data_IF_055685724132
#
_entry.id   IF_055685724132
#
_cell.length_a   1.000
_cell.length_b   1.000
_cell.length_c   1.000
_cell.angle_alpha   90.00
_cell.angle_beta   90.00
_cell.angle_gamma   90.00
#
_symmetry.space_group_name_H-M   'P 1'
#
loop_
_entity.id
_entity.type
_entity.pdbx_description
1 polymer ?
#
# COMPACT_ATOMS: atom_id res chain seq x y z
N UNK A 1 -25.63 22.87 25.76
CA UNK A 1 -26.78 22.47 24.77
C UNK A 1 -26.91 21.29 23.60
N UNK A 2 -27.87 20.16 24.54
CA UNK A 2 -28.51 19.22 23.64
C UNK A 2 -29.38 18.43 24.28
N UNK A 3 -30.27 18.47 24.02
CA UNK A 3 -31.83 17.54 24.36
C UNK A 3 -32.98 18.17 23.35
N UNK A 4 -32.89 17.21 22.41
CA UNK A 4 -34.37 17.24 22.02
C UNK A 4 -34.73 16.04 20.75
N UNK A 5 -35.77 14.93 21.38
CA UNK A 5 -35.98 14.18 20.10
C UNK A 5 -37.09 14.49 19.42
N UNK A 6 -37.06 14.35 17.90
CA UNK A 6 -37.74 14.65 17.12
C UNK A 6 -38.44 13.62 16.34
N UNK A 7 -39.53 13.29 16.12
CA UNK A 7 -40.19 11.92 15.58
C UNK A 7 -40.50 12.69 14.44
N UNK A 8 -41.07 11.36 13.18
CA UNK A 8 -41.85 11.54 11.88
C UNK A 8 -40.82 11.93 10.76
N UNK A 9 -40.56 11.24 9.87
CA UNK A 9 -42.07 11.58 8.72
C UNK A 9 -41.50 10.13 8.21
N UNK A 10 -42.35 8.97 8.12
CA UNK A 10 -42.51 8.17 6.66
C UNK A 10 -42.90 8.65 5.34
N UNK A 11 -42.67 8.77 4.17
CA UNK A 11 -43.16 9.38 3.03
C UNK A 11 -42.96 7.61 1.97
N UNK A 12 -44.42 7.54 1.66
CA UNK A 12 -44.70 6.15 0.67
C UNK A 12 -44.41 6.95 -0.95
N UNK A 13 -43.66 5.44 -1.45
CA UNK A 13 -43.86 5.94 -2.93
C UNK A 13 -44.71 5.29 -3.43
N UNK A 14 -45.37 6.10 -4.71
CA UNK A 14 -46.87 5.06 -5.56
C UNK A 14 -45.70 4.41 -6.29
N UNK A 15 -46.94 3.28 -6.22
CA UNK A 15 -47.16 1.70 -7.71
C UNK A 15 -47.26 2.51 -9.11
N UNK A 16 -46.32 1.91 -9.81
CA UNK A 16 -46.61 2.41 -11.59
C UNK A 16 -46.81 0.77 -11.83
N UNK A 17 -48.12 0.93 -12.38
CA UNK A 17 -48.56 -0.56 -13.08
C UNK A 17 -47.68 -0.75 -14.46
N UNK A 18 -47.58 -2.20 -14.63
CA UNK A 18 -47.09 -2.35 -15.71
C UNK A 18 -48.02 -2.97 -16.90
N UNK A 19 -48.36 -2.22 -17.94
CA UNK A 19 -49.55 -2.18 -18.79
C UNK A 19 -49.42 -3.61 -19.58
N UNK A 20 -50.08 -4.49 -19.49
CA UNK A 20 -49.59 -5.74 -20.69
C UNK A 20 -50.25 -5.42 -22.20
N UNK A 21 -49.72 -5.23 -23.04
CA UNK A 21 -50.18 -5.57 -24.14
C UNK A 21 -49.83 -7.13 -24.91
N UNK A 22 -50.96 -7.39 -25.38
CA UNK A 22 -51.73 -8.60 -26.22
C UNK A 22 -51.95 -8.42 -27.44
N UNK A 23 -51.08 -9.01 -28.56
CA UNK A 23 -52.18 -9.51 -29.54
C UNK A 23 -50.89 -10.05 -30.76
N UNK A 24 -50.66 -11.41 -30.95
CA UNK A 24 -51.61 -12.71 -32.24
C UNK A 24 -50.45 -13.28 -32.04
N UNK A 25 -51.43 -14.53 -32.19
CA UNK A 25 -50.49 -16.04 -33.13
C UNK A 25 -50.45 -15.96 -34.48
N UNK A 26 -48.97 -16.14 -35.26
CA UNK A 26 -49.14 -16.97 -36.53
C UNK A 26 -48.18 -18.09 -36.76
N UNK A 27 -48.81 -19.34 -37.61
CA UNK A 27 -48.18 -20.26 -37.45
C UNK A 27 -47.27 -20.15 -38.50
N UNK A 28 -46.41 -20.96 -38.58
CA UNK A 28 -45.58 -21.37 -39.83
C UNK A 28 -44.43 -22.40 -39.16
N UNK A 29 -45.05 -23.69 -40.12
CA UNK A 29 -43.90 -25.18 -39.59
C UNK A 29 -42.37 -24.97 -39.55
N UNK A 30 -41.73 -25.81 -39.15
CA UNK A 30 -40.27 -25.49 -38.91
C UNK A 30 -39.51 -26.17 -40.20
N UNK A 31 -38.35 -25.38 -40.99
CA UNK A 31 -37.62 -26.13 -41.92
C UNK A 31 -36.02 -26.49 -41.01
N UNK A 32 -36.10 -27.89 -41.01
CA UNK A 32 -34.85 -28.32 -40.30
C UNK A 32 -33.67 -28.02 -41.66
N UNK A 33 -32.60 -27.44 -41.44
CA UNK A 33 -31.65 -27.58 -42.70
C UNK A 33 -30.75 -28.76 -42.05
N UNK A 34 -30.59 -29.30 -42.95
CA UNK A 34 -30.08 -30.90 -43.18
C UNK A 34 -28.35 -30.76 -41.91
N UNK A 35 -27.99 -32.53 -42.04
CA UNK A 35 -26.46 -32.67 -41.16
C UNK A 35 -25.23 -32.32 -42.36
N UNK A 36 -24.39 -31.30 -41.91
CA UNK A 36 -23.46 -31.13 -42.43
C UNK A 36 -22.49 -32.40 -41.92
N UNK A 37 -21.58 -32.41 -43.16
CA UNK A 37 -20.61 -33.90 -42.73
C UNK A 37 -19.13 -33.68 -41.61
N UNK A 38 -19.78 -34.70 -41.33
CA UNK A 38 -18.49 -35.23 -40.06
C UNK A 38 -16.89 -34.79 -39.78
N UNK A 39 -16.60 -33.98 -40.81
CA UNK A 39 -14.94 -33.72 -40.66
C UNK A 39 -14.46 -32.29 -41.26
N UNK A 40 -15.45 -31.48 -40.58
CA UNK A 40 -15.24 -30.39 -40.12
C UNK A 40 -14.44 -30.04 -38.59
N UNK A 41 -13.45 -31.27 -37.98
CA UNK A 41 -13.13 -31.15 -37.21
C UNK A 41 -11.93 -29.58 -37.15
N UNK A 42 -12.84 -28.41 -36.67
CA UNK A 42 -12.15 -27.54 -36.44
C UNK A 42 -11.11 -27.73 -35.19
N UNK A 43 -9.97 -27.65 -35.21
CA UNK A 43 -8.85 -27.69 -33.77
C UNK A 43 -9.86 -27.14 -33.62
N UNK A 44 -10.24 -27.71 -32.29
CA UNK A 44 -10.84 -26.88 -30.73
C UNK A 44 -9.51 -26.48 -30.07
N UNK A 45 -8.77 -25.37 -30.36
CA UNK A 45 -7.74 -24.56 -30.07
C UNK A 45 -7.96 -24.38 -28.51
N UNK A 46 -7.29 -25.28 -27.62
CA UNK A 46 -7.73 -25.58 -26.46
C UNK A 46 -8.35 -23.98 -25.90
N UNK A 47 -9.54 -24.49 -25.39
CA UNK A 47 -10.24 -22.94 -24.46
C UNK A 47 -9.37 -22.49 -23.69
N UNK A 48 -8.50 -21.54 -24.03
CA UNK A 48 -7.81 -20.70 -22.94
C UNK A 48 -8.73 -20.91 -21.51
N UNK A 49 -7.79 -21.97 -20.37
CA UNK A 49 -8.01 -21.61 -18.53
C UNK A 49 -9.05 -19.78 -18.87
N UNK A 50 -10.18 -20.04 -18.21
CA UNK A 50 -10.57 -18.36 -17.55
C UNK A 50 -9.21 -17.86 -17.11
N UNK A 51 -9.15 -16.76 -18.02
CA UNK A 51 -8.15 -16.31 -17.68
C UNK A 51 -7.78 -15.48 -16.54
N UNK A 52 -7.11 -16.23 -15.81
CA UNK A 52 -7.06 -15.90 -14.50
C UNK A 52 -6.85 -14.25 -14.22
N UNK A 53 -7.18 -14.07 -12.92
CA UNK A 53 -7.05 -12.79 -12.38
C UNK A 53 -5.95 -12.09 -12.51
N UNK A 54 -4.69 -12.52 -12.56
CA UNK A 54 -3.68 -12.57 -12.68
C UNK A 54 -3.19 -12.15 -13.87
N UNK A 55 -3.54 -13.16 -14.69
CA UNK A 55 -2.98 -12.88 -16.25
C UNK A 55 -4.12 -11.45 -16.76
N UNK A 56 -5.36 -11.28 -16.29
CA UNK A 56 -5.74 -10.22 -16.35
C UNK A 56 -5.52 -8.49 -15.47
N UNK A 57 -4.51 -8.96 -14.70
CA UNK A 57 -3.82 -8.01 -13.37
C UNK A 57 -2.48 -7.79 -14.95
N UNK A 58 -1.83 -8.98 -15.66
CA UNK A 58 -0.54 -8.92 -16.37
C UNK A 58 -0.83 -8.08 -17.42
N UNK A 59 -2.17 -8.45 -17.79
CA UNK A 59 -2.36 -7.49 -19.16
C UNK A 59 -2.72 -6.39 -19.11
N UNK A 60 -3.03 -5.55 -17.90
CA UNK A 60 -3.82 -4.34 -17.24
C UNK A 60 -2.64 -2.90 -18.16
N UNK A 61 -3.24 -2.01 -18.56
CA UNK A 61 -2.86 -0.88 -18.61
C UNK A 61 -2.04 -0.25 -17.71
N UNK A 62 -1.96 -0.07 -16.13
CA UNK A 62 -0.74 0.19 -15.52
C UNK A 62 0.57 -0.83 -15.60
N UNK A 63 0.32 -1.51 -15.63
CA UNK A 63 1.67 -2.66 -16.16
C UNK A 63 2.04 -2.95 -17.52
N UNK A 64 1.16 -2.79 -18.58
CA UNK A 64 2.07 -1.93 -19.73
C UNK A 64 2.84 -0.89 -19.66
N UNK A 65 2.38 0.36 -18.90
CA UNK A 65 3.08 1.63 -18.40
C UNK A 65 3.77 1.36 -18.12
N UNK A 66 4.03 0.22 -17.15
CA UNK A 66 5.84 0.14 -16.13
C UNK A 66 6.36 -0.76 -17.16
N UNK A 67 6.13 -1.64 -18.17
CA UNK A 67 7.03 -2.11 -18.47
C UNK A 67 7.26 -1.13 -19.73
N UNK A 68 6.65 -0.22 -20.27
CA UNK A 68 6.88 1.14 -21.07
C UNK A 68 8.20 2.02 -20.40
N UNK A 69 7.64 2.32 -19.75
CA UNK A 69 9.25 2.98 -18.33
C UNK A 69 10.10 2.12 -18.28
N UNK A 70 10.46 1.34 -17.89
CA UNK A 70 11.35 0.38 -17.73
C UNK A 70 12.25 0.42 -19.06
N UNK A 71 11.26 0.13 -20.33
CA UNK A 71 11.95 -0.16 -21.37
C UNK A 71 12.44 1.14 -21.68
N UNK A 72 11.68 2.47 -21.67
CA UNK A 72 12.63 3.73 -21.94
C UNK A 72 13.81 4.28 -21.47
N UNK A 73 13.56 4.00 -19.74
CA UNK A 73 14.67 4.56 -18.99
C UNK A 73 15.64 3.18 -19.21
N UNK A 74 15.97 2.27 -19.80
CA UNK A 74 16.76 1.17 -20.06
C UNK A 74 17.54 1.77 -21.39
N UNK A 75 16.54 2.16 -22.55
CA UNK A 75 16.90 2.95 -23.76
C UNK A 75 18.14 4.05 -23.84
N UNK A 76 16.69 5.16 -23.22
CA UNK A 76 17.68 5.88 -22.86
C UNK A 76 19.13 6.41 -21.89
N UNK A 77 19.16 5.17 -21.05
CA UNK A 77 20.47 5.37 -20.25
C UNK A 77 21.43 4.27 -20.89
N UNK A 78 21.42 3.40 -21.81
CA UNK A 78 21.95 2.19 -22.19
C UNK A 78 22.69 1.69 -21.23
N UNK A 79 22.14 1.43 -19.73
CA UNK A 79 22.98 0.68 -18.98
C UNK A 79 22.45 -0.68 -18.79
N UNK A 80 23.11 -1.45 -18.30
CA UNK A 80 22.89 -3.27 -18.10
C UNK A 80 21.51 -2.89 -17.65
N UNK A 81 20.59 -3.99 -17.68
CA UNK A 81 19.53 -4.00 -17.12
C UNK A 81 19.43 -4.28 -15.67
N UNK A 82 20.62 -4.39 -14.77
CA UNK A 82 20.38 -4.16 -13.58
C UNK A 82 20.59 -2.91 -12.92
N UNK A 83 21.35 -2.38 -13.57
CA UNK A 83 21.61 -0.48 -13.62
C UNK A 83 20.20 0.11 -13.59
N UNK A 84 19.66 -0.04 -14.82
CA UNK A 84 18.07 0.53 -15.27
C UNK A 84 17.00 0.31 -14.44
N UNK A 85 16.91 -0.70 -13.78
CA UNK A 85 16.06 -1.22 -12.67
C UNK A 85 16.45 -0.36 -11.61
N UNK A 86 17.84 0.14 -11.05
CA UNK A 86 17.93 0.28 -10.10
C UNK A 86 17.38 1.59 -10.43
N UNK A 87 18.40 2.56 -11.28
CA UNK A 87 17.83 3.99 -11.64
C UNK A 87 16.71 4.32 -11.67
N UNK A 88 15.60 3.06 -12.57
CA UNK A 88 14.59 3.99 -12.51
C UNK A 88 13.40 3.64 -11.02
N UNK A 89 13.95 2.43 -10.64
CA UNK A 89 13.39 2.52 -9.04
C UNK A 89 13.50 3.69 -8.36
N UNK A 90 14.85 4.46 -8.37
CA UNK A 90 15.41 5.84 -7.77
C UNK A 90 14.60 7.22 -8.17
N UNK A 91 14.80 6.87 -9.48
CA UNK A 91 13.37 7.95 -10.27
C UNK A 91 12.50 7.71 -9.89
N UNK A 92 11.88 6.83 -9.50
CA UNK A 92 10.47 6.45 -9.19
C UNK A 92 10.01 7.04 -8.12
N UNK A 93 10.54 6.55 -7.09
CA UNK A 93 10.38 6.76 -5.67
C UNK A 93 10.92 8.05 -5.58
N UNK A 94 11.88 8.55 -5.65
CA UNK A 94 12.31 9.68 -5.56
C UNK A 94 11.34 11.09 -6.07
N UNK A 95 10.98 10.98 -7.00
CA UNK A 95 9.93 12.20 -7.73
C UNK A 95 8.43 11.57 -7.34
N UNK A 96 7.71 11.09 -7.04
CA UNK A 96 6.85 10.41 -6.56
C UNK A 96 6.61 10.15 -5.34
N UNK A 97 7.53 8.87 -4.59
CA UNK A 97 7.13 8.45 -3.09
C UNK A 97 7.59 9.54 -2.02
N UNK A 98 8.78 10.45 -2.73
CA UNK A 98 9.21 11.30 -1.71
C UNK A 98 8.44 12.05 -1.20
N UNK A 99 8.18 13.05 -2.34
CA UNK A 99 6.98 14.05 -1.51
C UNK A 99 5.79 13.69 -1.23
N UNK A 100 5.13 12.30 -1.13
CA UNK A 100 4.24 12.14 -0.48
C UNK A 100 4.59 11.32 0.56
N UNK A 101 5.53 10.98 0.93
CA UNK A 101 6.06 10.79 2.21
C UNK A 101 6.54 12.12 2.84
N UNK A 102 7.32 12.80 2.61
CA UNK A 102 7.10 13.96 3.06
C UNK A 102 5.67 14.93 3.90
N UNK A 103 4.75 14.57 2.33
CA UNK A 103 3.61 15.13 2.90
C UNK A 103 2.41 14.15 4.24
N UNK A 104 2.65 12.93 3.97
CA UNK A 104 2.29 11.96 5.17
C UNK A 104 3.50 12.51 6.80
N UNK A 105 4.47 12.97 6.81
CA UNK A 105 5.19 13.33 7.76
C UNK A 105 4.53 14.59 8.69
N UNK A 106 4.50 15.31 7.56
CA UNK A 106 3.72 16.89 7.58
C UNK A 106 2.30 16.75 8.11
N UNK A 107 1.60 15.52 7.66
CA UNK A 107 -0.24 15.36 8.51
C UNK A 107 0.26 14.97 10.20
N UNK A 108 0.95 13.71 9.99
CA UNK A 108 1.48 12.89 11.30
C UNK A 108 2.03 13.83 12.14
N UNK A 109 2.96 14.42 12.35
CA UNK A 109 3.60 15.70 13.03
C UNK A 109 2.87 16.71 13.37
N UNK A 110 1.14 17.30 12.35
CA UNK A 110 0.31 18.15 13.03
C UNK A 110 -0.58 17.06 13.98
N UNK A 111 -0.44 16.21 13.61
CA UNK A 111 -1.61 15.35 14.27
C UNK A 111 -0.78 14.99 15.53
N UNK A 112 0.18 14.91 15.94
CA UNK A 112 1.36 14.75 17.26
C UNK A 112 1.28 16.03 17.94
N UNK A 113 1.20 17.25 17.19
CA UNK A 113 0.64 18.73 17.71
C UNK A 113 -0.51 18.73 18.47
N UNK A 114 -1.03 18.17 17.99
CA UNK A 114 -2.91 18.02 18.55
C UNK A 114 -3.03 17.11 19.98
N UNK A 115 -2.36 16.49 19.66
CA UNK A 115 -2.22 15.35 20.98
C UNK A 115 -2.59 15.84 22.53
N UNK A 116 -1.89 17.20 23.12
CA UNK A 116 -2.04 17.66 23.93
C UNK A 116 -3.76 18.51 23.78
N UNK A 117 -4.41 18.71 23.23
CA UNK A 117 -5.70 19.51 23.30
C UNK A 117 -6.53 18.38 23.08
N UNK A 118 -6.28 17.45 22.28
CA UNK A 118 -6.63 15.96 22.49
C UNK A 118 -7.00 15.22 24.06
N UNK A 119 -6.27 15.69 24.46
CA UNK A 119 -5.97 14.75 26.04
C UNK A 119 -6.40 15.71 27.08
N UNK A 120 -6.55 17.03 26.38
CA UNK A 120 -7.36 18.23 28.01
C UNK A 120 -9.05 18.13 27.19
N UNK A 121 -9.12 18.12 26.11
CA UNK A 121 -10.58 18.03 25.69
C UNK A 121 -11.31 16.38 26.27
N UNK A 122 -10.35 14.96 26.20
CA UNK A 122 -11.04 14.16 26.78
C UNK A 122 -11.20 14.24 28.39
N UNK A 123 -10.40 14.92 28.93
CA UNK A 123 -10.18 15.08 30.96
C UNK A 123 -11.54 15.95 31.09
N UNK A 124 -11.88 16.73 29.91
CA UNK A 124 -13.01 18.06 30.38
C UNK A 124 -14.53 17.11 30.02
N UNK A 125 -14.76 16.15 28.65
CA UNK A 125 -15.50 15.41 28.06
C UNK A 125 -16.06 14.29 29.39
N UNK A 126 -14.57 13.80 30.01
CA UNK A 126 -14.87 12.60 30.88
C UNK A 126 -15.47 12.87 31.67
N UNK A 127 -15.25 14.33 32.45
CA UNK A 127 -16.09 15.27 33.67
C UNK A 127 -17.29 15.45 33.71
N UNK A 128 -17.58 15.95 32.08
CA UNK A 128 -19.10 16.25 32.20
C UNK A 128 -20.04 14.75 31.51
N UNK A 129 -19.56 14.11 30.68
CA UNK A 129 -20.50 12.77 31.14
C UNK A 129 -20.46 12.60 32.14
N UNK A 130 -19.46 12.33 33.01
CA UNK A 130 -19.68 11.76 34.27
C UNK A 130 -20.83 12.46 35.22
N UNK A 131 -20.71 13.91 35.46
CA UNK A 131 -21.64 14.71 35.92
C UNK A 131 -22.84 13.98 35.41
N UNK A 132 -23.10 14.01 33.89
CA UNK A 132 -24.60 14.17 33.03
C UNK A 132 -25.03 12.40 33.67
N UNK A 133 -23.71 11.61 33.70
CA UNK A 133 -24.62 10.12 33.71
C UNK A 133 -25.11 10.18 35.06
N UNK A 134 -24.26 10.99 36.44
CA UNK A 134 -24.67 11.00 38.10
C UNK A 134 -25.87 11.58 37.70
N UNK A 135 -26.22 12.75 37.25
CA UNK A 135 -27.41 13.44 36.77
C UNK A 135 -28.55 12.91 36.60
N UNK A 136 -28.48 12.39 35.24
CA UNK A 136 -29.58 11.58 34.38
C UNK A 136 -29.79 10.20 34.83
N UNK A 137 -29.27 9.40 35.61
CA UNK A 137 -29.03 8.04 35.77
C UNK A 137 -28.79 7.14 34.98
N UNK A 138 -27.52 7.80 33.58
CA UNK A 138 -27.41 6.78 33.10
C UNK A 138 -27.12 5.56 33.00
N UNK A 139 -27.12 4.46 32.09
CA UNK A 139 -26.45 3.29 31.77
C UNK A 139 -25.02 3.57 31.81
N UNK A 140 -24.03 2.66 32.42
CA UNK A 140 -22.40 2.57 32.12
C UNK A 140 -22.60 2.51 30.45
N UNK A 141 -23.27 1.74 29.46
CA UNK A 141 -23.13 1.56 28.26
C UNK A 141 -23.39 3.36 27.19
N UNK A 142 -24.46 3.81 28.13
CA UNK A 142 -25.07 4.92 27.16
C UNK A 142 -24.12 5.97 27.76
N UNK A 143 -23.45 5.92 28.69
CA UNK A 143 -22.27 7.14 29.16
C UNK A 143 -20.93 6.93 28.50
N UNK A 144 -20.40 5.69 28.12
CA UNK A 144 -19.33 5.10 27.48
C UNK A 144 -19.84 5.00 25.77
N UNK A 145 -20.97 5.69 25.00
CA UNK A 145 -21.37 5.36 23.91
C UNK A 145 -21.88 7.08 23.68
N UNK A 146 -21.96 7.72 24.60
CA UNK A 146 -22.10 9.33 24.02
C UNK A 146 -20.54 9.77 24.49
N UNK A 147 -19.65 8.95 25.43
CA UNK A 147 -18.34 9.70 25.56
C UNK A 147 -17.44 9.45 23.98
N UNK A 148 -17.57 7.96 23.45
CA UNK A 148 -17.02 7.74 22.59
C UNK A 148 -17.40 8.69 21.14
N UNK A 149 -18.76 9.27 21.40
CA UNK A 149 -19.76 9.71 19.95
C UNK A 149 -19.22 11.43 20.00
N UNK A 150 -19.18 11.96 21.40
CA UNK A 150 -18.96 13.17 21.22
C UNK A 150 -17.20 13.13 21.51
N UNK A 151 -16.24 12.32 21.41
CA UNK A 151 -14.80 12.20 21.67
C UNK A 151 -14.99 12.43 20.07
N UNK A 152 -15.29 11.23 19.34
CA UNK A 152 -15.37 11.39 17.62
C UNK A 152 -15.35 12.23 16.96
N UNK A 153 -16.72 13.06 17.58
CA UNK A 153 -16.95 14.50 16.99
C UNK A 153 -16.03 15.52 16.66
N UNK A 154 -15.19 15.75 18.66
CA UNK A 154 -14.59 17.02 18.99
C UNK A 154 -13.59 16.55 18.00
N UNK A 155 -12.85 15.56 18.27
CA UNK A 155 -11.42 15.06 18.06
C UNK A 155 -11.59 15.43 15.91
N UNK A 156 -12.80 14.88 14.75
CA UNK A 156 -13.16 15.49 13.84
C UNK A 156 -12.60 16.68 13.56
N UNK A 157 -13.69 17.31 14.47
CA UNK A 157 -13.90 19.02 14.21
C UNK A 157 -12.47 19.69 14.50
N UNK A 158 -11.55 19.44 15.23
CA UNK A 158 -10.24 19.61 15.55
C UNK A 158 -9.34 19.37 14.49
N UNK A 159 -9.62 17.89 13.89
CA UNK A 159 -8.79 17.82 12.51
C UNK A 159 -9.01 18.61 10.71
N UNK A 160 -10.58 19.09 11.07
CA UNK A 160 -10.69 19.90 10.37
C UNK A 160 -10.42 21.22 10.14
N UNK A 161 -10.85 21.85 11.63
CA UNK A 161 -9.61 22.94 11.66
C UNK A 161 -8.24 22.92 11.74
N UNK A 162 -7.45 22.23 11.49
CA UNK A 162 -6.21 22.36 11.40
C UNK A 162 -6.21 21.37 9.76
N UNK A 163 -6.67 20.93 9.30
CA UNK A 163 -6.59 20.46 7.78
C UNK A 163 -5.75 19.34 7.88
N UNK A 164 -5.57 18.58 9.00
CA UNK A 164 -4.53 17.36 9.25
C UNK A 164 -5.17 15.99 9.78
N UNK A 165 -6.54 15.53 8.77
CA UNK A 165 -7.18 14.33 8.82
C UNK A 165 -6.18 13.33 8.39
N UNK A 166 -5.99 12.02 9.86
CA UNK A 166 -4.81 11.12 9.54
C UNK A 166 -4.98 10.16 7.80
N UNK A 167 -6.67 10.36 7.42
CA UNK A 167 -6.79 9.95 6.25
C UNK A 167 -5.74 10.15 5.16
N UNK A 168 -5.41 11.47 5.12
CA UNK A 168 -4.02 11.78 4.51
C UNK A 168 -2.79 11.53 4.14
N UNK A 169 -2.54 11.44 5.37
CA UNK A 169 -1.02 10.20 5.93
C UNK A 169 -1.37 8.76 5.54
N UNK A 170 -2.39 8.30 4.79
CA UNK A 170 -2.42 7.13 4.07
C UNK A 170 -1.91 6.76 2.90
N UNK A 171 -2.27 8.22 1.96
CA UNK A 171 -2.35 8.16 0.60
C UNK A 171 -0.93 7.57 -0.01
N UNK A 172 0.18 8.11 0.90
CA UNK A 172 1.94 6.64 0.41
C UNK A 172 1.20 5.18 0.48
N UNK A 173 0.62 4.88 1.45
CA UNK A 173 0.26 3.71 0.88
C UNK A 173 -0.57 2.96 -0.28
N UNK A 174 -0.98 3.67 -0.20
CA UNK A 174 -2.70 3.61 -1.38
C UNK A 174 -1.89 4.09 -2.72
N UNK A 175 -0.79 4.87 -3.06
CA UNK A 175 0.27 5.12 -4.16
C UNK A 175 1.50 4.14 -4.43
N UNK A 176 1.74 4.15 -3.31
CA UNK A 176 3.47 2.75 -3.24
C UNK A 176 2.77 0.79 -3.63
N UNK A 177 1.58 0.67 -2.86
CA UNK A 177 1.54 -0.49 -3.26
C UNK A 177 0.64 -1.49 -4.53
N UNK A 178 0.11 -0.54 -5.02
CA UNK A 178 -0.15 -0.53 -6.60
C UNK A 178 0.94 -0.30 -7.17
N UNK A 179 1.50 0.65 -7.13
CA UNK A 179 2.79 0.87 -7.76
C UNK A 179 4.07 -0.52 -7.44
N UNK A 180 4.01 -0.64 -6.18
CA UNK A 180 5.10 -1.64 -5.85
C UNK A 180 4.89 -2.55 -7.14
N UNK A 181 3.31 -3.32 -6.68
CA UNK A 181 2.78 -4.58 -7.72
C UNK A 181 2.71 -4.42 -9.29
N UNK A 182 2.41 -3.33 -9.77
CA UNK A 182 2.77 -3.01 -11.30
C UNK A 182 3.72 -3.00 -11.91
N UNK A 183 5.07 -2.62 -11.18
CA UNK A 183 6.36 -3.19 -11.40
C UNK A 183 7.01 -4.70 -10.95
N UNK A 184 6.17 -4.93 -10.40
CA UNK A 184 6.87 -6.63 -9.86
C UNK A 184 6.46 -7.30 -11.08
N UNK A 185 5.38 -7.04 -11.61
CA UNK A 185 4.30 -7.51 -12.34
C UNK A 185 5.08 -7.89 -14.28
N UNK A 186 5.24 -6.22 -14.02
CA UNK A 186 5.70 -5.89 -15.22
C UNK A 186 7.63 -6.68 -15.30
N UNK A 187 8.08 -6.43 -14.37
CA UNK A 187 9.10 -7.35 -14.33
C UNK A 187 9.00 -8.69 -14.55
N UNK A 188 8.17 -9.13 -14.07
CA UNK A 188 8.08 -10.81 -14.37
C UNK A 188 7.34 -11.05 -15.62
N UNK A 189 6.46 -10.12 -16.66
CA UNK A 189 6.14 -10.43 -17.87
C UNK A 189 7.73 -10.12 -18.51
N UNK A 190 8.73 -9.40 -18.19
CA UNK A 190 10.13 -9.32 -19.02
C UNK A 190 10.67 -10.99 -18.09
N UNK A 191 10.93 -11.57 -17.53
CA UNK A 191 11.50 -12.52 -17.30
C UNK A 191 10.57 -13.78 -17.63
N UNK A 192 9.55 -13.76 -17.79
CA UNK A 192 9.31 -14.75 -18.31
C UNK A 192 8.69 -14.47 -19.95
N UNK A 193 9.09 -13.74 -20.62
CA UNK A 193 8.94 -13.55 -22.11
C UNK A 193 7.38 -13.07 -22.43
N UNK A 194 6.36 -12.81 -21.62
CA UNK A 194 5.44 -12.77 -21.15
C UNK A 194 4.89 -11.29 -21.82
N UNK A 195 5.84 -10.49 -22.43
CA UNK A 195 5.39 -8.97 -21.93
C UNK A 195 4.85 -8.25 -23.45
N UNK A 196 4.37 -7.73 -23.12
CA UNK A 196 2.81 -7.38 -23.89
C UNK A 196 3.79 -6.47 -25.10
N UNK A 197 5.07 -6.47 -26.13
CA UNK A 197 5.79 -5.94 -26.67
C UNK A 197 6.47 -7.00 -27.35
N UNK A 198 5.95 -6.74 -28.98
CA UNK A 198 6.86 -7.79 -29.74
C UNK A 198 8.54 -8.57 -29.76
N UNK A 199 8.67 -7.06 -29.15
CA UNK A 199 10.14 -7.07 -28.03
C UNK A 199 10.45 -8.08 -26.95
N UNK A 200 9.50 -8.73 -26.86
CA UNK A 200 9.41 -9.39 -24.97
C UNK A 200 10.21 -10.72 -24.95
N UNK A 201 10.65 -11.19 -25.85
CA UNK A 201 11.74 -12.04 -26.00
C UNK A 201 13.01 -11.81 -25.91
N UNK A 202 13.62 -10.56 -27.02
CA UNK A 202 14.54 -9.84 -26.77
C UNK A 202 14.79 -9.24 -25.36
N UNK A 203 13.84 -8.72 -25.17
CA UNK A 203 13.95 -8.27 -23.99
C UNK A 203 14.60 -9.28 -22.81
N UNK A 204 14.08 -10.34 -22.65
CA UNK A 204 13.77 -11.67 -21.74
C UNK A 204 15.58 -12.28 -22.06
N UNK A 205 15.88 -11.90 -23.38
CA UNK A 205 17.66 -12.44 -23.63
C UNK A 205 18.10 -11.34 -23.27
N UNK A 206 18.12 -10.07 -23.18
CA UNK A 206 18.66 -9.03 -22.68
C UNK A 206 18.78 -9.20 -21.16
N UNK A 207 17.67 -9.44 -20.27
CA UNK A 207 17.42 -8.99 -19.03
C UNK A 207 18.57 -10.63 -18.34
N UNK A 208 18.38 -11.61 -18.81
CA UNK A 208 19.05 -13.32 -18.75
C UNK A 208 20.67 -12.72 -18.92
N UNK A 209 21.45 -12.38 -19.92
CA UNK A 209 22.75 -11.54 -19.90
C UNK A 209 22.86 -10.62 -19.35
N UNK A 210 21.82 -9.68 -19.11
CA UNK A 210 22.14 -8.29 -18.04
C UNK A 210 22.34 -8.43 -16.43
N UNK A 211 22.40 -9.30 -16.16
CA UNK A 211 22.50 -9.14 -14.82
C UNK A 211 24.15 -8.69 -13.91
N UNK A 212 24.38 -9.22 -13.12
CA UNK A 212 25.90 -8.11 -12.24
C UNK A 212 26.61 -9.05 -10.90
N UNK A 213 27.39 -9.49 -10.76
CA UNK A 213 28.23 -9.90 -9.38
C UNK A 213 27.71 -11.59 -9.43
N UNK A 214 26.83 -12.20 -8.15
CA UNK A 214 26.61 -13.46 -8.19
C UNK A 214 25.29 -13.64 -8.94
N UNK A 215 24.24 -12.83 -9.36
CA UNK A 215 23.50 -13.08 -10.23
C UNK A 215 23.58 -12.75 -11.91
N UNK A 216 24.70 -13.81 -12.33
CA UNK A 216 24.48 -13.28 -13.81
C UNK A 216 23.33 -12.80 -14.81
N UNK A 217 22.13 -13.63 -14.22
CA UNK A 217 20.62 -14.17 -15.06
C UNK A 217 19.80 -13.33 -14.61
N UNK A 218 19.12 -12.80 -14.84
CA UNK A 218 17.88 -11.79 -13.87
C UNK A 218 17.09 -12.47 -14.05
N UNK A 219 16.24 -13.18 -14.93
CA UNK A 219 15.26 -14.08 -15.40
C UNK A 219 15.25 -15.39 -14.20
N UNK A 220 16.78 -15.80 -13.24
CA UNK A 220 16.48 -16.89 -12.84
C UNK A 220 16.36 -16.67 -11.50
N UNK A 221 15.86 -17.06 -10.73
CA UNK A 221 15.93 -17.17 -9.29
C UNK A 221 17.27 -17.08 -8.34
N UNK A 222 17.32 -16.44 -7.77
CA UNK A 222 18.79 -16.70 -6.77
C UNK A 222 18.83 -17.54 -5.67
N UNK A 223 19.97 -18.61 -6.90
CA UNK A 223 20.22 -20.16 -5.57
C UNK A 223 21.34 -19.81 -4.28
N UNK A 224 22.02 -18.81 -4.13
CA UNK A 224 22.75 -18.89 -3.35
C UNK A 224 21.55 -17.46 -1.97
N UNK A 225 20.84 -16.86 -2.13
CA UNK A 225 19.72 -16.57 -1.06
C UNK A 225 20.40 -15.14 -1.05
N UNK A 226 20.93 -14.64 -1.17
CA UNK A 226 21.68 -13.51 -1.13
C UNK A 226 20.77 -12.30 -0.79
N UNK A 227 20.08 -12.28 -2.48
CA UNK A 227 19.33 -11.09 -2.43
C UNK A 227 17.82 -11.18 -1.87
N UNK A 228 17.14 -12.48 -1.91
CA UNK A 228 16.23 -12.54 -0.91
C UNK A 228 16.17 -12.31 0.72
N UNK A 229 17.56 -12.92 1.39
CA UNK A 229 17.61 -12.34 2.58
C UNK A 229 18.10 -10.83 2.47
N UNK A 230 18.68 -10.27 1.70
CA UNK A 230 19.08 -8.76 2.03
C UNK A 230 17.66 -8.10 1.99
N UNK A 231 16.84 -8.45 1.00
CA UNK A 231 15.30 -7.81 1.46
C UNK A 231 15.08 -7.71 2.36
N UNK A 232 14.67 -8.96 3.34
CA UNK A 232 14.45 -9.27 4.36
C UNK A 232 14.91 -8.49 5.36
N UNK A 233 16.33 -8.57 5.65
CA UNK A 233 17.32 -7.93 6.37
C UNK A 233 16.94 -6.39 6.27
N UNK A 234 16.56 -5.79 5.29
CA UNK A 234 16.48 -4.30 5.22
C UNK A 234 15.08 -4.12 5.21
N UNK A 235 13.77 -5.15 5.30
CA UNK A 235 12.65 -4.88 5.75
C UNK A 235 12.71 -4.93 6.96
N UNK A 236 13.22 -5.65 7.43
CA UNK A 236 13.42 -5.97 9.49
C UNK A 236 13.70 -4.84 10.07
N UNK A 237 14.57 -4.06 9.33
CA UNK A 237 15.21 -2.87 9.79
C UNK A 237 14.26 -1.47 9.62
N UNK A 238 13.68 -1.63 8.57
CA UNK A 238 12.68 -0.23 8.38
C UNK A 238 11.74 -1.00 10.05
N UNK A 239 11.19 -1.86 9.70
CA UNK A 239 10.26 -2.23 10.75
C UNK A 239 10.79 -1.57 12.44
N UNK A 240 11.86 -2.32 12.55
CA UNK A 240 12.68 -1.64 14.02
C UNK A 240 12.78 -0.38 13.99
N UNK A 241 13.22 0.47 13.00
CA UNK A 241 13.56 1.97 13.17
C UNK A 241 12.01 2.41 13.54
N UNK A 242 10.95 2.08 12.75
CA UNK A 242 9.84 2.55 12.88
C UNK A 242 8.99 2.34 14.18
N UNK A 243 9.32 0.78 15.09
CA UNK A 243 8.95 0.49 16.22
C UNK A 243 9.87 1.19 17.44
N UNK A 244 10.87 1.63 16.94
CA UNK A 244 12.08 1.94 17.69
C UNK A 244 11.74 4.00 18.09
N UNK A 245 10.85 4.68 17.10
CA UNK A 245 10.38 5.91 17.14
C UNK A 245 9.60 5.83 18.06
N UNK A 246 8.25 4.74 18.72
CA UNK A 246 7.21 4.78 19.38
C UNK A 246 7.08 4.65 21.16
N UNK A 247 7.79 5.49 21.46
CA UNK A 247 7.61 5.76 23.02
C UNK A 247 5.64 5.42 23.25
N UNK A 248 5.35 3.85 24.31
CA UNK A 248 4.65 4.22 24.39
C UNK A 248 3.32 3.31 23.41
N UNK A 249 3.73 2.31 22.56
CA UNK A 249 3.15 1.85 22.00
C UNK A 249 1.97 0.75 22.33
N UNK A 250 0.70 1.57 21.63
CA UNK A 250 -0.64 0.63 22.07
C UNK A 250 -0.47 -0.73 21.61
N UNK A 251 -0.91 -1.74 22.69
CA UNK A 251 -1.18 -3.22 22.59
C UNK A 251 -1.64 -3.70 21.11
N UNK A 252 -2.74 -2.65 20.16
CA UNK A 252 -2.70 -2.82 19.15
C UNK A 252 -1.61 -2.83 17.94
N UNK A 253 -1.12 -1.67 18.01
CA UNK A 253 0.46 -1.33 18.17
C UNK A 253 1.62 -2.38 17.95
N UNK A 254 1.40 -2.99 19.19
CA UNK A 254 2.48 -3.97 19.54
C UNK A 254 1.85 -5.35 18.16
N UNK A 255 0.92 -5.59 18.50
CA UNK A 255 0.35 -6.74 17.54
C UNK A 255 0.66 -6.46 15.97
N UNK A 256 0.79 -5.04 15.67
CA UNK A 256 0.90 -4.98 14.23
C UNK A 256 2.23 -4.83 13.70
N UNK A 257 3.14 -4.87 14.84
CA UNK A 257 4.59 -4.54 14.70
C UNK A 257 5.31 -5.84 14.92
N UNK A 258 4.50 -6.51 15.30
CA UNK A 258 5.04 -8.19 15.13
C UNK A 258 4.75 -8.80 13.93
N UNK A 259 2.98 -8.46 13.95
CA UNK A 259 2.53 -9.01 12.75
C UNK A 259 3.95 -8.90 11.36
N UNK A 260 3.99 -7.08 10.84
CA UNK A 260 4.86 -6.64 9.92
C UNK A 260 6.31 -7.62 10.24
N UNK A 261 7.14 -7.68 11.34
CA UNK A 261 7.95 -8.45 11.37
C UNK A 261 8.15 -9.63 10.84
N UNK A 262 7.11 -10.14 11.25
CA UNK A 262 6.35 -11.63 10.34
C UNK A 262 6.59 -11.83 8.82
N UNK A 263 5.72 -10.86 9.12
CA UNK A 263 5.68 -10.88 7.20
C UNK A 263 6.90 -10.75 6.26
N UNK A 264 8.09 -9.64 7.13
CA UNK A 264 9.61 -8.85 6.75
C UNK A 264 10.40 -10.64 6.25
N UNK A 265 9.82 -11.52 7.20
CA UNK A 265 10.84 -12.61 7.48
C UNK A 265 10.04 -14.10 6.42
N UNK A 266 8.51 -13.48 6.39
CA UNK A 266 7.83 -14.78 5.17
C UNK A 266 7.81 -14.13 3.74
N UNK A 267 8.34 -13.27 3.45
CA UNK A 267 8.89 -12.74 2.39
C UNK A 267 10.10 -13.15 1.91
N UNK A 268 11.10 -13.81 2.45
CA UNK A 268 12.14 -14.24 2.21
C UNK A 268 12.05 -15.22 1.39
N UNK A 269 11.07 -16.74 1.68
CA UNK A 269 11.28 -17.50 0.28
C UNK A 269 10.60 -17.02 -0.13
N UNK A 270 9.63 -16.28 -0.21
CA UNK A 270 8.90 -15.84 -1.39
C UNK A 270 9.85 -15.00 -2.40
N UNK A 271 10.56 -14.35 -1.95
CA UNK A 271 11.46 -13.41 -2.68
C UNK A 271 12.87 -14.58 -3.33
N UNK A 272 12.56 -15.70 -2.83
CA UNK A 272 13.67 -17.34 -3.23
C UNK A 272 12.83 -18.08 -4.44
N UNK A 273 11.64 -17.41 -4.67
CA UNK A 273 10.93 -18.05 -5.92
C UNK A 273 10.59 -17.57 -6.74
N UNK A 274 10.80 -16.28 -6.91
CA UNK A 274 10.88 -15.58 -7.73
C UNK A 274 12.06 -15.09 -8.73
N UNK A 275 11.87 -14.65 -9.86
CA UNK A 275 13.12 -13.99 -10.88
C UNK A 275 13.69 -12.79 -10.12
N UNK A 276 15.24 -12.62 -10.34
CA UNK A 276 16.22 -12.24 -9.53
C UNK A 276 15.78 -10.53 -10.06
N UNK A 277 15.21 -10.14 -10.98
CA UNK A 277 15.40 -8.86 -11.38
C UNK A 277 13.78 -8.44 -10.26
N UNK A 278 12.86 -9.18 -10.07
CA UNK A 278 12.00 -8.83 -8.79
C UNK A 278 12.72 -8.54 -7.70
N UNK A 279 13.55 -9.51 -7.27
CA UNK A 279 13.97 -9.32 -6.24
C UNK A 279 15.18 -8.20 -5.98
N UNK A 280 15.75 -7.82 -6.87
CA UNK A 280 16.42 -6.58 -7.13
C UNK A 280 15.94 -5.47 -6.69
N UNK A 281 14.64 -5.31 -7.33
CA UNK A 281 13.97 -4.19 -7.81
C UNK A 281 13.43 -4.22 -6.34
N UNK A 282 12.59 -5.46 -5.29
CA UNK A 282 12.33 -4.99 -4.14
C UNK A 282 13.35 -4.85 -3.13
N UNK A 283 15.00 -4.97 -3.25
CA UNK A 283 15.64 -4.41 -2.07
C UNK A 283 15.99 -3.27 -2.91
N UNK A 284 16.35 -3.11 -3.67
CA UNK A 284 16.41 -1.39 -4.17
C UNK A 284 15.25 -0.26 -3.78
N UNK A 285 13.90 -0.85 -3.91
CA UNK A 285 12.76 -0.21 -3.23
C UNK A 285 12.74 -0.16 -2.39
N UNK A 286 12.91 -1.18 -1.05
CA UNK A 286 13.05 -1.38 0.40
C UNK A 286 14.42 -0.40 0.71
N UNK A 287 15.27 -0.33 -0.28
CA UNK A 287 15.98 0.57 0.48
C UNK A 287 16.08 1.89 0.41
N UNK A 288 15.60 2.32 -0.96
CA UNK A 288 14.81 3.69 -0.48
C UNK A 288 13.69 3.67 0.24
N UNK A 289 12.98 3.14 0.74
CA UNK A 289 12.06 3.34 1.89
C UNK A 289 12.89 3.33 3.20
N UNK A 290 13.58 2.83 3.22
CA UNK A 290 14.72 2.80 4.41
C UNK A 290 15.33 4.54 4.43
N UNK A 291 16.15 5.05 3.09
CA UNK A 291 16.78 6.40 2.98
C UNK A 291 15.73 7.37 3.26
N UNK A 292 14.46 7.50 2.73
CA UNK A 292 13.53 8.32 2.49
C UNK A 292 12.93 8.52 4.11
N UNK A 293 12.93 7.15 5.12
CA UNK A 293 12.60 6.99 6.94
C UNK A 293 13.73 7.87 7.13
N UNK A 294 15.03 7.88 6.52
CA UNK A 294 15.91 8.18 7.41
C UNK A 294 16.57 9.84 7.36
N UNK A 295 15.98 10.22 5.75
CA UNK A 295 16.50 11.39 5.36
C UNK A 295 14.77 12.45 6.13
N UNK A 296 13.95 11.88 5.65
CA UNK A 296 12.56 12.36 6.52
C UNK A 296 12.90 12.40 8.47
N UNK A 297 13.67 11.98 9.02
CA UNK A 297 14.33 12.31 10.62
C UNK A 297 15.52 13.60 10.45
N UNK A 298 16.26 13.82 9.55
CA UNK A 298 16.99 14.69 9.87
C UNK A 298 16.06 16.38 10.16
N UNK A 299 16.64 16.78 11.07
CA UNK A 299 15.96 18.11 11.26
C UNK A 299 15.87 19.27 10.17
N UNK A 300 17.35 19.04 9.28
CA UNK A 300 17.49 19.74 8.20
C UNK A 300 16.55 19.82 6.87
N UNK A 301 16.33 18.18 7.02
CA UNK A 301 15.31 18.29 5.74
C UNK A 301 13.86 18.38 6.12
N UNK A 302 13.52 18.02 7.36
CA UNK A 302 12.47 18.24 7.83
C UNK A 302 11.95 19.67 7.83
N UNK A 303 13.01 20.79 8.21
CA UNK A 303 12.73 22.19 7.97
C UNK A 303 12.71 22.81 6.57
N UNK A 304 13.63 22.13 5.60
CA UNK A 304 13.34 21.91 4.36
C UNK A 304 12.04 21.70 3.25
N UNK A 305 11.09 21.04 3.90
CA UNK A 305 9.96 20.46 3.87
C UNK A 305 9.02 20.73 4.64
N UNK A 306 9.32 22.27 5.13
CA UNK A 306 8.40 22.78 6.25
C UNK A 306 7.62 21.83 7.12
N UNK A 307 8.46 20.84 7.67
CA UNK A 307 7.40 19.98 8.64
C UNK A 307 7.52 20.20 9.91
N UNK A 308 6.33 20.77 10.51
CA UNK A 308 6.56 21.43 12.23
C UNK A 308 6.93 20.56 12.88
N UNK A 309 7.84 21.08 13.68
CA UNK A 309 8.84 20.43 14.98
C UNK A 309 7.60 19.94 15.83
N UNK A 310 7.88 18.69 16.43
CA UNK A 310 6.95 18.20 17.64
C UNK A 310 8.06 17.47 18.63
N UNK A 311 7.50 17.29 19.89
CA UNK A 311 7.94 17.51 21.05
C UNK A 311 8.36 15.82 21.06
N UNK A 312 8.55 15.07 20.13
CA UNK A 312 9.36 13.82 19.83
C UNK A 312 10.49 13.89 19.01
N UNK A 313 10.84 15.38 18.87
CA UNK A 313 11.62 15.55 17.76
C UNK A 313 13.00 15.75 18.71
N UNK A 314 13.99 14.81 18.02
CA UNK A 314 15.69 15.12 19.16
C UNK A 314 16.37 15.91 18.09
N UNK A 315 17.23 16.47 18.44
CA UNK A 315 18.41 17.27 17.78
C UNK A 315 19.39 16.50 16.97
N UNK A 316 19.49 15.31 17.65
CA UNK A 316 20.66 14.15 17.34
C UNK A 316 19.85 12.89 17.17
N UNK A 317 18.96 12.80 16.29
CA UNK A 317 18.19 11.81 15.95
C UNK A 317 18.75 10.59 15.38
N UNK A 318 20.11 10.07 14.77
CA UNK A 318 20.95 9.52 14.37
C UNK A 318 21.29 8.79 15.57
N UNK A 319 21.86 9.38 16.42
CA UNK A 319 22.75 8.87 17.63
C UNK A 319 21.52 8.34 18.86
N UNK A 320 20.86 8.88 18.90
CA UNK A 320 19.71 8.65 19.45
C UNK A 320 18.72 7.11 19.12
N UNK A 321 18.88 6.84 17.57
CA UNK A 321 18.40 5.63 17.24
C UNK A 321 19.42 4.99 17.08
N UNK A 322 20.92 4.72 17.52
CA UNK A 322 22.10 3.86 17.51
C UNK A 322 21.55 3.32 19.00
N UNK A 323 21.75 4.64 20.05
CA UNK A 323 21.54 4.67 21.05
C UNK A 323 20.23 3.40 21.50
N UNK A 324 19.03 3.25 21.06
CA UNK A 324 17.97 2.78 21.64
C UNK A 324 18.57 1.85 20.56
N UNK A 325 18.78 1.10 19.92
CA UNK A 325 19.22 -0.08 18.73
C UNK A 325 20.36 -0.99 20.05
N UNK A 326 21.37 -0.30 20.32
CA UNK A 326 22.32 -0.46 21.39
C UNK A 326 21.70 -0.99 22.29
N UNK A 327 20.63 -0.25 22.92
CA UNK A 327 20.25 -0.45 24.37
C UNK A 327 18.68 -1.74 24.10
N UNK A 328 18.17 -1.97 23.25
CA UNK A 328 16.94 -3.18 22.78
C UNK A 328 18.11 -4.31 22.83
N UNK A 329 19.22 -4.40 21.43
CA UNK A 329 19.77 -5.55 21.20
C UNK A 329 21.00 -5.65 21.70
N UNK A 330 21.71 -5.10 22.30
CA UNK A 330 23.46 -5.13 23.38
C UNK A 330 23.08 -5.18 24.80
N UNK A 331 22.53 -4.87 25.27
CA UNK A 331 22.27 -3.95 26.18
C UNK A 331 21.11 -5.68 27.04
N UNK A 332 20.79 -6.28 25.94
CA UNK A 332 19.87 -7.62 26.79
C UNK A 332 20.47 -8.56 27.32
N UNK A 333 21.55 -8.54 27.61
CA UNK A 333 22.40 -9.92 27.98
C UNK A 333 22.65 -9.46 29.44
#
# INVERSE_FOLDING_TARGET
MLCCPGAGWLRTLPTLRLRARGLQPGWSSPRLPAPLPVWAAASVSAAAAPAGWYEALAASAPVRAAEEVLLGSQAATGLPWWGSILLSTVALRGAVTLPLAAYQHYILAKVENLQPEIKDIAKRLNQEVAVCAHRFGWSKRVARLTYLKNMRRLVSELYVRDNCHPFKATVLVWVQLPMWIFISVALRNFSTGAAHSEAGVSVQEQLAAGGALWFPDLTAVDSTWILPVSVGVVNLLIVEIFALQKLGMSRFQMYITHFVRAMSVLMIPIAATVPSSLVLYWLCSSFMGLSQNLLLRSPGFRQLCRIPPTKSDSETPYKDLSAAFYAKFLSRK
#
